data_IF_103813133561
#
_entry.id   IF_103813133561
#
_cell.length_a   1.000
_cell.length_b   1.000
_cell.length_c   1.000
_cell.angle_alpha   90.00
_cell.angle_beta   90.00
_cell.angle_gamma   90.00
#
_symmetry.space_group_name_H-M   'P 1'
#
loop_
_entity.id
_entity.type
_entity.pdbx_description
1 polymer ?
#
# COMPACT_ATOMS: atom_id res chain seq x y z
N UNK A 1 15.52 6.03 -1.53
CA UNK A 1 14.01 5.67 -0.86
C UNK A 1 13.77 6.67 0.40
N UNK A 2 14.05 6.69 1.56
CA UNK A 2 14.49 6.98 2.89
C UNK A 2 13.68 9.04 2.31
N UNK A 3 14.57 9.38 1.34
CA UNK A 3 14.72 10.44 1.18
C UNK A 3 13.30 11.20 0.45
N UNK A 4 12.57 9.98 -0.33
CA UNK A 4 11.78 10.16 -1.31
C UNK A 4 10.32 10.25 -0.32
N UNK A 5 10.11 9.31 0.69
CA UNK A 5 9.09 9.25 1.58
C UNK A 5 8.78 10.53 2.53
N UNK A 6 10.19 10.90 3.15
CA UNK A 6 10.29 12.00 4.00
C UNK A 6 10.19 13.22 2.89
N UNK A 7 10.05 13.64 1.42
CA UNK A 7 9.37 14.36 1.04
C UNK A 7 8.50 14.63 0.57
N UNK A 8 7.46 13.47 0.22
CA UNK A 8 6.17 13.27 0.33
C UNK A 8 5.67 13.76 1.80
N UNK A 9 5.96 13.29 2.34
CA UNK A 9 5.35 13.95 3.85
C UNK A 9 5.46 15.08 4.36
N UNK A 10 6.38 15.94 3.70
CA UNK A 10 6.79 17.56 3.96
C UNK A 10 6.16 17.85 2.94
N UNK A 11 5.66 17.24 1.80
CA UNK A 11 5.24 18.18 0.84
C UNK A 11 3.44 18.50 1.05
N UNK A 12 3.08 16.99 1.46
CA UNK A 12 1.45 17.05 1.40
C UNK A 12 0.85 16.63 2.81
N UNK A 13 1.86 16.92 3.70
CA UNK A 13 1.77 17.23 5.20
C UNK A 13 0.46 15.66 5.76
N UNK A 14 1.07 15.06 5.27
CA UNK A 14 1.30 13.29 5.56
C UNK A 14 1.24 13.06 7.09
N UNK A 15 0.85 12.58 8.25
CA UNK A 15 1.40 12.28 8.92
C UNK A 15 2.04 10.87 8.74
N UNK A 16 3.30 10.15 8.68
CA UNK A 16 4.17 9.61 8.45
C UNK A 16 5.04 8.83 9.23
N UNK A 17 4.60 7.78 9.60
CA UNK A 17 5.79 6.81 10.51
C UNK A 17 6.29 5.92 8.96
N UNK A 18 7.66 5.82 9.53
CA UNK A 18 8.67 5.52 8.52
C UNK A 18 9.15 3.93 9.83
N UNK A 19 9.26 2.96 9.43
CA UNK A 19 9.80 1.59 10.26
C UNK A 19 10.19 0.73 9.28
N UNK A 20 11.77 0.19 9.10
CA UNK A 20 12.20 -1.05 8.73
C UNK A 20 11.73 -1.98 9.42
N UNK A 21 11.53 -2.69 8.48
CA UNK A 21 10.67 -3.93 9.31
C UNK A 21 11.86 -5.43 8.41
N UNK A 22 12.98 -5.90 9.29
CA UNK A 22 13.88 -6.92 8.72
C UNK A 22 13.52 -8.03 9.10
N UNK A 23 12.36 -8.70 9.65
CA UNK A 23 11.62 -10.14 9.73
C UNK A 23 10.38 -9.38 9.70
N UNK A 24 9.42 -10.40 9.75
CA UNK A 24 7.49 -10.59 9.50
C UNK A 24 7.41 -10.18 11.42
N UNK A 25 8.11 -10.44 12.25
CA UNK A 25 7.95 -10.14 13.76
C UNK A 25 7.53 -8.86 13.99
N UNK A 26 8.82 -8.10 13.16
CA UNK A 26 8.95 -6.61 13.32
C UNK A 26 7.30 -5.47 12.22
N UNK A 27 7.16 -6.37 10.91
CA UNK A 27 6.67 -5.78 10.69
C UNK A 27 4.79 -6.21 11.42
N UNK A 28 4.99 -7.24 12.18
CA UNK A 28 3.36 -7.23 13.31
C UNK A 28 4.06 -6.59 14.58
N UNK A 29 4.54 -6.37 15.48
CA UNK A 29 5.39 -5.30 15.86
C UNK A 29 4.82 -3.89 15.80
N UNK A 30 5.19 -3.38 14.63
CA UNK A 30 4.74 -2.62 13.74
C UNK A 30 3.34 -2.08 13.74
N UNK A 31 2.87 -2.82 13.26
CA UNK A 31 1.12 -2.76 12.98
C UNK A 31 0.74 -2.43 14.29
N UNK A 32 1.03 -3.57 15.44
CA UNK A 32 0.85 -3.48 16.73
C UNK A 32 0.89 -1.96 17.41
N UNK A 33 1.88 -1.80 17.39
CA UNK A 33 2.59 -0.55 17.92
C UNK A 33 1.99 0.68 17.40
N UNK A 34 1.32 1.33 16.11
CA UNK A 34 0.30 1.62 15.66
C UNK A 34 -0.90 1.58 15.90
N UNK A 35 -1.07 0.44 16.26
CA UNK A 35 -2.87 0.29 16.65
C UNK A 35 -2.97 0.84 18.28
N UNK A 36 -2.18 0.06 18.76
CA UNK A 36 -2.13 0.45 20.49
C UNK A 36 -1.60 1.59 21.30
N UNK A 37 -0.88 1.81 20.45
CA UNK A 37 0.01 2.82 20.88
C UNK A 37 -0.02 4.35 20.58
N UNK A 38 -0.36 4.16 19.08
CA UNK A 38 -0.04 5.61 18.56
C UNK A 38 -1.96 6.16 18.49
N UNK A 39 -1.84 6.76 19.04
CA UNK A 39 -3.36 7.62 19.42
C UNK A 39 -3.92 8.27 18.03
N UNK A 40 -2.82 8.43 16.81
CA UNK A 40 -3.30 9.11 16.06
C UNK A 40 -3.95 7.77 14.62
N UNK A 41 -3.76 6.74 14.59
CA UNK A 41 -3.50 5.40 14.36
C UNK A 41 -5.19 5.66 13.37
N UNK A 42 -6.29 5.98 13.93
CA UNK A 42 -7.51 6.11 13.78
C UNK A 42 -7.51 6.81 12.57
N UNK A 43 -6.28 8.25 12.34
CA UNK A 43 -6.71 9.09 11.36
C UNK A 43 -5.81 8.56 10.09
N UNK A 44 -4.74 7.75 10.15
CA UNK A 44 -4.25 7.60 9.13
C UNK A 44 -5.75 6.29 8.49
N UNK A 45 -5.94 6.77 6.96
CA UNK A 45 -6.88 6.01 6.11
C UNK A 45 -5.83 5.15 5.08
N UNK A 46 -4.52 5.69 4.94
CA UNK A 46 -3.21 4.59 4.02
C UNK A 46 -2.58 4.13 4.55
N UNK A 47 -2.18 2.54 4.18
CA UNK A 47 -0.37 2.09 4.74
C UNK A 47 -0.32 2.39 3.78
N UNK A 48 1.13 2.54 3.38
CA UNK A 48 1.83 2.50 2.53
C UNK A 48 3.57 1.59 2.60
N UNK A 49 3.11 0.54 1.82
CA UNK A 49 4.04 -0.84 1.98
C UNK A 49 5.24 -0.73 0.75
N UNK A 50 6.63 -0.88 1.24
CA UNK A 50 7.40 -1.05 0.90
C UNK A 50 8.37 -1.84 1.09
N UNK A 51 7.77 -3.79 0.70
CA UNK A 51 8.41 -4.87 0.22
C UNK A 51 8.43 -4.84 -1.23
N UNK A 52 9.58 -5.83 -0.93
CA UNK A 52 9.68 -6.60 -2.34
C UNK A 52 8.60 -8.08 -2.30
N UNK A 53 8.55 -8.36 -3.51
CA UNK A 53 7.78 -9.50 -3.50
C UNK A 53 7.38 -9.96 -4.81
N UNK A 54 6.59 -11.17 -5.25
CA UNK A 54 5.87 -11.50 -6.42
C UNK A 54 4.75 -10.96 -6.52
N UNK A 55 3.69 -11.73 -7.16
CA UNK A 55 1.97 -11.47 -7.48
C UNK A 55 1.84 -11.84 -6.33
N UNK A 56 1.33 -12.84 -5.97
CA UNK A 56 0.33 -12.97 -4.31
C UNK A 56 1.36 -12.76 -2.98
N UNK A 57 2.43 -12.38 -2.87
CA UNK A 57 3.22 -12.35 -1.27
C UNK A 57 4.30 -11.31 -1.65
N UNK A 58 4.93 -11.04 -0.52
CA UNK A 58 6.19 -10.39 -0.18
C UNK A 58 6.77 -11.03 0.59
N UNK A 59 8.42 -10.42 0.24
CA UNK A 59 9.72 -11.52 0.60
C UNK A 59 10.27 -10.48 1.82
N UNK A 60 10.33 -10.97 2.93
CA UNK A 60 10.64 -10.15 4.28
C UNK A 60 11.89 -11.43 4.93
N UNK A 61 13.11 -10.58 4.90
CA UNK A 61 14.18 -11.48 5.62
C UNK A 61 14.78 -13.28 4.86
N UNK A 62 14.37 -12.72 3.26
CA UNK A 62 14.50 -13.85 2.25
C UNK A 62 13.44 -15.19 2.35
N UNK A 63 12.44 -14.90 3.29
CA UNK A 63 11.34 -16.13 3.08
C UNK A 63 10.22 -15.23 2.52
N UNK A 64 9.43 -15.85 1.40
CA UNK A 64 8.31 -15.36 1.02
C UNK A 64 6.64 -15.84 1.91
N UNK A 65 5.78 -14.64 1.96
CA UNK A 65 4.55 -14.86 2.83
C UNK A 65 3.91 -14.29 1.78
N UNK A 66 2.87 -15.33 1.90
CA UNK A 66 1.75 -14.93 0.88
C UNK A 66 0.67 -14.25 1.04
N UNK A 67 -0.09 -13.54 0.27
CA UNK A 67 -0.76 -12.33 0.33
C UNK A 67 -2.09 -13.07 1.99
N UNK A 68 -2.11 -14.17 1.77
CA UNK A 68 -3.51 -15.04 2.66
C UNK A 68 -2.49 -15.31 4.53
N UNK A 69 -1.51 -14.77 4.05
CA UNK A 69 -0.14 -15.21 5.85
C UNK A 69 -0.43 -13.73 5.84
N UNK A 70 -0.42 -12.11 5.32
CA UNK A 70 -0.42 -11.33 5.88
C UNK A 70 -1.69 -10.90 5.82
N UNK A 71 -2.74 -11.46 5.29
CA UNK A 71 -4.22 -11.04 6.17
C UNK A 71 -4.23 -11.50 7.29
N UNK A 72 -4.09 -12.68 7.48
CA UNK A 72 -4.13 -13.06 8.72
C UNK A 72 -3.10 -12.80 9.55
N UNK A 73 -2.02 -11.86 9.39
CA UNK A 73 -1.35 -11.31 10.08
C UNK A 73 -2.03 -10.04 10.88
N UNK A 74 -2.50 -9.11 9.75
CA UNK A 74 -3.59 -8.20 9.46
C UNK A 74 -5.02 -8.38 10.18
N UNK A 75 -5.65 -9.50 11.01
CA UNK A 75 -6.82 -9.94 10.76
C UNK A 75 -7.47 -8.84 11.66
N UNK A 76 -8.30 -8.39 11.22
CA UNK A 76 -9.29 -7.20 12.06
C UNK A 76 -8.31 -6.28 12.11
N UNK A 77 -7.33 -5.98 12.05
CA UNK A 77 -6.51 -4.13 11.67
C UNK A 77 -6.68 -3.23 11.02
N UNK A 78 -7.00 -3.52 9.87
CA UNK A 78 -6.70 -2.61 8.97
C UNK A 78 -8.22 -2.34 8.71
N UNK A 79 -9.25 -1.89 9.37
CA UNK A 79 -10.50 -1.41 9.42
C UNK A 79 -10.53 -0.11 8.70
N UNK A 80 -11.32 0.04 7.52
CA UNK A 80 -11.16 1.64 7.03
C UNK A 80 -10.05 1.74 5.95
N UNK A 81 -9.14 1.38 6.12
CA UNK A 81 -7.56 1.49 5.78
C UNK A 81 -7.58 1.25 3.95
N UNK A 82 -6.83 1.62 3.97
CA UNK A 82 -6.17 1.67 2.36
C UNK A 82 -4.89 1.02 2.37
N UNK A 83 -4.67 -0.53 1.70
CA UNK A 83 -2.86 -0.66 1.65
C UNK A 83 -2.96 -0.69 0.24
N UNK A 84 -1.80 -0.25 0.48
CA UNK A 84 -0.87 0.44 -1.27
C UNK A 84 0.19 0.04 -1.05
N UNK A 85 0.43 -1.10 -2.37
CA UNK A 85 2.17 -1.56 -2.16
C UNK A 85 2.95 -0.47 -3.54
N UNK A 86 3.98 0.26 -2.85
CA UNK A 86 5.04 0.64 -3.63
C UNK A 86 5.22 -0.95 -4.64
N UNK A 87 6.28 -0.18 -6.06
CA UNK A 87 6.20 -0.85 -7.06
C UNK A 87 7.25 -2.07 -7.15
N UNK A 88 7.82 -2.17 -5.77
CA UNK A 88 8.78 -2.84 -5.58
C UNK A 88 8.26 -4.57 -5.67
N UNK A 89 6.94 -4.66 -5.79
CA UNK A 89 6.69 -6.01 -6.08
C UNK A 89 5.67 -5.72 -7.19
N UNK A 90 5.68 -6.88 -7.60
CA UNK A 90 4.42 -6.99 -8.63
C UNK A 90 2.58 -7.28 -7.79
N UNK A 91 1.70 -7.02 -8.17
CA UNK A 91 0.66 -7.70 -7.31
C UNK A 91 -0.34 -7.92 -8.51
N UNK A 92 -0.33 -9.11 -8.21
CA UNK A 92 -1.23 -9.63 -9.27
C UNK A 92 -2.50 -10.69 -8.27
N UNK A 93 -3.02 -10.39 -7.60
CA UNK A 93 -4.35 -11.21 -6.93
C UNK A 93 -5.39 -11.53 -7.94
N UNK A 94 -5.57 -12.78 -7.56
CA UNK A 94 -7.04 -13.42 -8.03
C UNK A 94 -8.01 -12.58 -6.99
N UNK A 95 -9.52 -12.94 -7.39
CA UNK A 95 -10.48 -12.43 -6.89
C UNK A 95 -10.83 -12.95 -5.66
N UNK A 96 -10.72 -14.12 -5.70
CA UNK A 96 -10.32 -15.15 -4.18
C UNK A 96 -9.50 -14.64 -3.17
N UNK A 97 -8.16 -14.30 -3.73
CA UNK A 97 -6.89 -13.61 -2.67
C UNK A 97 -7.15 -12.31 -2.75
N UNK A 98 -7.86 -11.43 -3.07
CA UNK A 98 -8.10 -10.09 -2.70
C UNK A 98 -9.30 -10.27 -2.34
N UNK A 99 -10.25 -10.93 -2.23
CA UNK A 99 -11.11 -10.82 -1.33
C UNK A 99 -10.97 -11.47 -0.28
N UNK A 100 -10.55 -12.28 -0.23
CA UNK A 100 -9.88 -13.11 1.22
C UNK A 100 -9.18 -12.41 2.31
N UNK A 101 -8.21 -11.33 1.44
CA UNK A 101 -7.97 -10.30 2.16
C UNK A 101 -8.44 -9.01 2.60
N UNK A 102 -9.67 -8.65 1.80
CA UNK A 102 -10.55 -7.67 2.31
C UNK A 102 -11.09 -8.12 3.35
N UNK A 103 -11.85 -9.08 3.53
CA UNK A 103 -12.47 -9.59 4.73
C UNK A 103 -12.13 -9.78 6.23
N UNK A 104 -10.52 -10.54 5.68
CA UNK A 104 -9.97 -10.43 7.04
C UNK A 104 -8.91 -9.93 7.63
N UNK A 105 -8.63 -9.07 6.85
CA UNK A 105 -8.19 -7.56 7.41
C UNK A 105 -9.14 -6.67 7.94
N UNK A 106 -9.87 -6.78 6.60
CA UNK A 106 -11.27 -5.41 7.16
C UNK A 106 -11.20 -4.07 6.34
N UNK A 107 -9.87 -3.93 5.21
CA UNK A 107 -9.44 -3.35 4.51
C UNK A 107 -10.50 -3.19 3.79
N UNK A 108 -10.47 -1.58 3.22
CA UNK A 108 -11.29 -0.79 2.12
C UNK A 108 -10.89 -1.37 1.01
N UNK A 109 -9.64 -1.37 0.62
CA UNK A 109 -8.77 -1.87 -0.82
C UNK A 109 -7.56 -1.75 -0.14
N UNK A 110 -7.12 -2.82 -1.77
CA UNK A 110 -5.74 -2.87 -1.72
C UNK A 110 -5.36 -2.18 -3.41
N UNK A 111 -4.12 -1.85 -3.44
CA UNK A 111 -3.91 -1.30 -4.40
C UNK A 111 -1.93 -1.35 -4.76
N UNK A 112 -1.86 -1.25 -5.94
CA UNK A 112 -0.25 -1.46 -6.59
C UNK A 112 -0.02 -1.40 -7.93
N UNK A 113 0.78 -2.39 -8.28
CA UNK A 113 1.22 -2.37 -9.81
C UNK A 113 1.23 -3.70 -10.26
N UNK A 114 0.49 -3.65 -11.66
CA UNK A 114 1.25 -5.09 -12.26
C UNK A 114 2.09 -4.89 -13.46
N UNK A 115 3.11 -4.03 -13.08
CA UNK A 115 4.37 -4.74 -14.02
C UNK A 115 5.53 -3.50 -12.89
N UNK A 116 6.14 -4.47 -12.37
CA UNK A 116 7.36 -4.27 -11.89
C UNK A 116 8.75 -3.34 -12.46
N UNK A 117 8.75 -2.20 -11.89
CA UNK A 117 10.06 -1.45 -13.07
C UNK A 117 11.29 -0.99 -11.83
N UNK A 118 12.37 -1.61 -12.79
CA UNK A 118 13.69 -1.60 -11.92
C UNK A 118 13.88 0.00 -12.04
N UNK A 119 13.59 0.90 -12.20
CA UNK A 119 13.65 2.41 -12.26
C UNK A 119 12.44 2.65 -11.52
N UNK A 120 12.03 2.98 -10.22
CA UNK A 120 10.91 3.33 -9.30
C UNK A 120 10.50 4.71 -9.85
N UNK A 121 11.07 5.57 -10.38
CA UNK A 121 10.93 7.13 -10.24
C UNK A 121 9.24 7.76 -10.74
N UNK A 122 9.14 6.44 -11.74
CA UNK A 122 7.35 6.84 -12.37
C UNK A 122 6.57 6.66 -11.38
N UNK A 123 6.77 5.11 -10.73
CA UNK A 123 6.06 4.68 -9.95
C UNK A 123 5.76 5.71 -8.42
N UNK A 124 6.67 6.67 -8.23
CA UNK A 124 6.48 6.83 -6.98
C UNK A 124 5.70 8.19 -7.80
N UNK A 125 5.73 8.88 -8.68
CA UNK A 125 5.27 9.92 -9.25
C UNK A 125 3.72 9.56 -9.07
N UNK A 126 3.25 8.06 -9.91
CA UNK A 126 2.15 7.46 -9.09
C UNK A 126 1.62 8.03 -7.63
N UNK A 127 2.42 6.98 -7.13
CA UNK A 127 2.38 6.98 -5.77
C UNK A 127 1.91 8.27 -4.90
N UNK A 128 2.44 9.40 -5.25
CA UNK A 128 2.92 10.96 -4.37
C UNK A 128 1.05 11.54 -5.56
N UNK A 129 0.88 11.04 -6.66
CA UNK A 129 -0.68 11.91 -7.34
C UNK A 129 -1.82 11.11 -6.68
N UNK A 130 -1.53 9.67 -6.54
CA UNK A 130 -2.84 8.86 -6.07
C UNK A 130 -3.16 9.26 -4.35
N UNK A 131 -2.13 9.51 -3.77
CA UNK A 131 -2.42 9.98 -2.20
C UNK A 131 -2.81 11.22 -2.15
N UNK A 132 -1.95 12.41 -3.17
CA UNK A 132 -2.83 13.85 -3.32
C UNK A 132 -4.34 13.62 -3.84
N UNK A 133 -4.45 12.82 -4.60
CA UNK A 133 -6.13 12.86 -4.71
C UNK A 133 -7.06 12.01 -3.53
N UNK A 134 -6.38 10.94 -3.06
CA UNK A 134 -7.06 10.99 -1.71
C UNK A 134 -7.38 11.41 -0.82
N UNK A 135 -6.49 12.42 -0.40
CA UNK A 135 -5.98 13.27 0.78
C UNK A 135 -7.54 14.17 0.78
N UNK A 136 -7.87 14.57 -0.77
CA UNK A 136 -8.66 15.12 -1.49
C UNK A 136 -10.19 14.45 -1.43
N UNK A 137 -10.47 13.52 -1.66
CA UNK A 137 -11.57 13.00 -1.81
C UNK A 137 -11.40 11.50 -1.25
N UNK A 138 -11.85 10.44 -0.41
CA UNK A 138 -12.34 9.64 -0.13
C UNK A 138 -12.65 8.44 -0.79
N UNK A 139 -13.55 8.76 -1.95
CA UNK A 139 -14.01 7.93 -2.86
C UNK A 139 -12.88 7.44 -4.13
N UNK A 140 -12.60 6.10 -3.48
CA UNK A 140 -11.32 5.51 -3.75
C UNK A 140 -11.64 5.27 -5.95
N UNK A 141 -12.75 5.16 -6.13
CA UNK A 141 -13.12 5.00 -7.74
C UNK A 141 -13.08 6.34 -8.35
N UNK A 142 -13.44 7.60 -7.84
CA UNK A 142 -13.32 8.56 -8.18
C UNK A 142 -12.39 9.28 -8.27
N UNK A 143 -11.26 8.36 -7.08
CA UNK A 143 -9.44 8.82 -7.01
C UNK A 143 -9.15 8.00 -8.34
N UNK A 144 -9.17 6.86 -8.28
CA UNK A 144 -8.75 6.32 -9.42
C UNK A 144 -8.94 6.56 -10.95
N UNK A 145 -10.29 7.11 -11.09
CA UNK A 145 -10.57 7.87 -12.63
C UNK A 145 -9.77 9.14 -12.44
N UNK A 146 -9.71 9.96 -11.38
CA UNK A 146 -9.10 10.95 -11.65
C UNK A 146 -7.43 10.93 -12.05
N UNK A 147 -6.72 10.06 -11.01
CA UNK A 147 -5.55 9.47 -11.34
C UNK A 147 -5.37 8.74 -12.82
N UNK A 148 -5.96 8.02 -13.27
CA UNK A 148 -6.11 7.93 -15.14
C UNK A 148 -5.83 9.18 -16.29
N UNK A 149 -7.53 9.77 -15.43
CA UNK A 149 -7.39 11.04 -16.35
C UNK A 149 -5.93 11.90 -16.58
N UNK A 150 -5.36 12.21 -15.35
CA UNK A 150 -3.94 13.06 -15.15
C UNK A 150 -3.31 12.12 -15.70
N UNK A 151 -2.67 11.09 -15.57
CA UNK A 151 -1.22 10.27 -15.57
C UNK A 151 -1.89 8.82 -16.76
N UNK A 152 -2.71 8.48 -17.54
CA UNK A 152 -3.36 7.55 -18.43
C UNK A 152 -1.97 6.94 -19.12
N UNK A 153 -1.19 7.40 -19.21
CA UNK A 153 -0.06 6.71 -20.08
C UNK A 153 1.07 5.59 -18.78
N UNK A 154 1.15 6.36 -17.91
CA UNK A 154 1.63 5.97 -16.94
C UNK A 154 1.30 4.87 -16.22
N UNK A 155 -0.40 5.10 -15.34
CA UNK A 155 -1.10 4.41 -15.50
C UNK A 155 -1.26 2.83 -16.34
N UNK A 156 -0.77 2.62 -17.43
CA UNK A 156 -1.48 2.01 -18.10
C UNK A 156 0.27 0.90 -17.97
N UNK A 157 1.32 1.98 -18.22
CA UNK A 157 2.70 1.10 -18.21
C UNK A 157 3.09 0.57 -16.83
N UNK A 158 2.21 0.95 -16.04
CA UNK A 158 2.73 0.76 -14.71
C UNK A 158 1.56 -0.40 -14.08
N UNK A 159 0.51 -0.86 -14.86
CA UNK A 159 -0.72 -1.24 -14.57
C UNK A 159 -1.35 -1.02 -13.28
N UNK A 160 -1.49 0.32 -13.05
CA UNK A 160 -1.81 0.56 -11.94
C UNK A 160 -3.26 -0.27 -11.17
N UNK A 161 -3.41 -1.10 -10.28
CA UNK A 161 -4.49 -1.62 -9.81
C UNK A 161 -5.11 -1.32 -8.46
N UNK A 162 -6.31 -1.48 -8.15
CA UNK A 162 -7.18 -1.40 -7.27
C UNK A 162 -7.78 -2.69 -7.10
N UNK A 163 -8.02 -3.51 -5.86
CA UNK A 163 -9.04 -4.81 -5.17
C UNK A 163 -9.49 -3.59 -4.18
N UNK A 164 -11.31 -3.60 -4.38
CA UNK A 164 -11.94 -2.92 -3.51
C UNK A 164 -13.77 -3.23 -3.21
#
# INVERSE_FOLDING_TARGET
MLTILEDMAQQQQITSIYKACDTIEDLEDSINHLLYDDHYFKDYEMIYLVLPGEANNILINGYYYSIEEIAELFEGKMDGKVIHFANKKLLDLTDEESQYFLDVTGARAISGYGVSSAHMTSAFTLDRLFFSLFYENDDLKEVVERLFYKQYKLCQLLDFRLYY
#
